data_IF_450540756783
#
_entry.id   IF_450540756783
#
_cell.length_a   1.000
_cell.length_b   1.000
_cell.length_c   1.000
_cell.angle_alpha   90.00
_cell.angle_beta   90.00
_cell.angle_gamma   90.00
#
_symmetry.space_group_name_H-M   'P 1'
#
loop_
_entity.id
_entity.type
_entity.pdbx_description
1 polymer ?
#
# COMPACT_ATOMS: atom_id res chain seq x y z
N UNK A 1 -7.99 22.84 33.36
CA UNK A 1 -7.82 24.28 32.54
C UNK A 1 -6.21 24.16 32.78
N UNK A 2 -5.57 24.05 32.40
CA UNK A 2 -5.19 24.39 30.83
C UNK A 2 -4.11 23.79 30.44
N UNK A 3 -4.64 23.41 28.99
CA UNK A 3 -4.02 22.87 27.98
C UNK A 3 -2.67 23.35 27.40
N UNK A 4 -1.37 23.13 27.44
CA UNK A 4 -0.78 23.72 26.69
C UNK A 4 -0.28 23.34 25.46
N UNK A 5 -0.08 24.75 24.47
CA UNK A 5 -0.37 24.64 23.03
C UNK A 5 1.23 23.85 22.55
N UNK A 6 0.76 22.77 22.49
CA UNK A 6 1.68 22.09 20.71
C UNK A 6 1.19 22.67 19.27
N UNK A 7 1.71 23.44 18.98
CA UNK A 7 1.68 23.95 17.59
C UNK A 7 2.24 24.34 16.75
N UNK A 8 2.29 23.46 15.03
CA UNK A 8 2.81 24.03 14.21
C UNK A 8 4.18 24.49 14.73
N UNK A 9 5.54 23.52 14.24
CA UNK A 9 6.60 23.39 13.84
C UNK A 9 6.13 22.89 12.19
N UNK A 10 5.61 24.09 11.12
CA UNK A 10 5.46 24.15 10.15
C UNK A 10 6.68 24.49 9.18
N UNK A 11 6.66 23.33 8.35
CA UNK A 11 7.05 24.47 6.70
C UNK A 11 7.77 25.61 6.90
N UNK A 12 9.35 25.81 7.24
CA UNK A 12 9.83 26.94 6.89
C UNK A 12 10.90 26.52 5.98
N UNK A 13 10.99 25.66 5.62
CA UNK A 13 12.48 25.64 4.41
C UNK A 13 11.60 25.36 2.90
N UNK A 14 10.65 25.46 2.90
CA UNK A 14 10.28 25.41 1.75
C UNK A 14 9.55 26.39 0.77
N UNK A 15 9.47 27.22 1.98
CA UNK A 15 9.27 28.90 2.08
C UNK A 15 9.83 29.49 1.23
N UNK A 16 11.47 29.33 1.60
CA UNK A 16 12.11 30.00 1.01
C UNK A 16 12.53 29.72 -0.67
N UNK A 17 12.08 28.98 -0.87
CA UNK A 17 12.77 28.57 -2.23
C UNK A 17 11.86 29.11 -3.43
N UNK A 18 10.41 29.33 -2.89
CA UNK A 18 9.38 29.80 -3.75
C UNK A 18 9.54 31.21 -4.56
N UNK A 19 10.36 32.08 -4.45
CA UNK A 19 10.22 33.07 -5.41
C UNK A 19 11.54 32.39 -6.82
N UNK A 20 10.60 32.66 -7.71
CA UNK A 20 10.32 32.95 -8.98
C UNK A 20 11.11 31.22 -9.75
N UNK A 21 10.19 30.31 -9.89
CA UNK A 21 11.21 29.22 -10.68
C UNK A 21 10.26 28.51 -11.28
N UNK A 22 9.97 28.41 -12.78
CA UNK A 22 9.32 27.42 -13.58
C UNK A 22 9.16 26.09 -13.54
N UNK A 23 8.09 25.10 -14.07
CA UNK A 23 8.36 23.89 -13.80
C UNK A 23 9.68 22.89 -13.45
N UNK A 24 10.35 23.26 -12.76
CA UNK A 24 12.02 22.45 -13.02
C UNK A 24 11.37 20.87 -12.88
N UNK A 25 11.59 20.26 -13.96
CA UNK A 25 11.88 18.93 -13.29
C UNK A 25 13.25 18.73 -12.97
N UNK A 26 13.22 18.03 -11.99
CA UNK A 26 14.35 18.11 -10.85
C UNK A 26 16.04 17.41 -11.85
N UNK A 27 16.72 17.97 -12.33
CA UNK A 27 17.44 17.34 -12.88
C UNK A 27 17.99 16.72 -12.54
N UNK A 28 18.42 17.14 -11.07
CA UNK A 28 19.31 15.92 -9.51
C UNK A 28 18.61 14.99 -8.95
N UNK A 29 18.61 13.56 -9.14
CA UNK A 29 18.32 12.90 -8.40
C UNK A 29 18.37 12.40 -6.84
N UNK A 30 18.48 13.52 -6.35
CA UNK A 30 18.42 13.92 -4.78
C UNK A 30 17.62 14.63 -4.04
N UNK A 31 16.52 14.95 -5.28
CA UNK A 31 15.78 16.22 -4.56
C UNK A 31 14.19 15.29 -4.85
N UNK A 32 13.27 15.32 -4.04
CA UNK A 32 11.72 15.53 -4.44
C UNK A 32 11.14 16.76 -4.56
N UNK A 33 10.26 17.17 -5.45
CA UNK A 33 9.72 18.35 -4.79
C UNK A 33 8.46 17.98 -4.47
N UNK A 34 7.62 18.42 -3.58
CA UNK A 34 6.45 18.46 -3.52
C UNK A 34 5.61 19.87 -3.60
N UNK A 35 4.98 20.28 -4.82
CA UNK A 35 4.65 21.31 -5.09
C UNK A 35 3.16 21.29 -5.62
N UNK A 36 2.45 21.74 -4.55
CA UNK A 36 0.50 22.31 -4.73
C UNK A 36 0.05 20.35 -5.42
N UNK A 37 -0.01 18.92 -4.51
CA UNK A 37 -0.42 18.41 -5.02
C UNK A 37 0.16 16.96 -5.98
N UNK A 38 1.69 17.49 -6.19
CA UNK A 38 2.91 17.23 -7.09
C UNK A 38 4.05 16.16 -6.64
N UNK A 39 4.18 15.25 -6.75
CA UNK A 39 5.96 14.43 -6.41
C UNK A 39 6.32 14.32 -7.37
N UNK A 40 7.53 14.80 -7.48
CA UNK A 40 8.43 14.11 -8.65
C UNK A 40 9.97 13.69 -7.48
N UNK A 41 10.25 12.78 -8.28
CA UNK A 41 11.45 11.88 -7.72
C UNK A 41 12.50 11.94 -9.10
N UNK A 42 13.17 13.03 -9.51
CA UNK A 42 14.07 12.89 -10.64
C UNK A 42 13.43 13.37 -11.47
N UNK A 43 13.34 12.71 -12.37
CA UNK A 43 12.69 13.28 -13.56
C UNK A 43 11.24 12.39 -13.77
N UNK A 44 10.97 11.52 -12.88
CA UNK A 44 9.48 11.13 -12.71
C UNK A 44 8.60 11.82 -11.89
N UNK A 45 7.05 12.53 -12.03
CA UNK A 45 6.35 13.14 -11.55
C UNK A 45 4.91 12.78 -11.26
N UNK A 46 4.42 12.75 -10.11
CA UNK A 46 2.79 11.65 -9.88
C UNK A 46 2.09 12.65 -9.03
N UNK A 47 0.91 13.44 -9.88
CA UNK A 47 0.20 14.07 -8.91
C UNK A 47 -0.56 12.94 -7.85
N UNK A 48 -0.75 13.44 -6.92
CA UNK A 48 -1.19 13.11 -5.38
C UNK A 48 -2.91 13.96 -5.02
N UNK A 49 -3.23 12.78 -5.02
CA UNK A 49 -4.68 13.28 -4.16
C UNK A 49 -5.06 13.54 -2.67
N UNK A 50 -4.98 14.81 -1.76
CA UNK A 50 -5.19 14.81 -0.41
C UNK A 50 -6.01 13.50 0.05
N UNK A 51 -5.12 13.00 1.26
CA UNK A 51 -5.84 11.73 2.18
C UNK A 51 -7.06 12.04 2.21
N UNK A 52 -7.85 11.46 2.67
CA UNK A 52 -9.08 11.75 3.33
C UNK A 52 -9.69 11.81 4.77
N UNK A 53 -8.74 11.42 5.32
CA UNK A 53 -8.04 10.48 6.98
C UNK A 53 -6.68 10.78 7.05
N UNK A 54 -6.32 11.98 7.21
CA UNK A 54 -4.88 11.54 7.83
C UNK A 54 -3.69 10.85 8.72
N UNK A 55 -4.78 10.53 9.39
CA UNK A 55 -4.47 9.44 11.11
C UNK A 55 -4.63 8.20 9.98
N UNK A 56 -4.50 7.99 8.93
CA UNK A 56 -4.14 6.48 7.98
C UNK A 56 -2.83 7.15 7.49
N UNK A 57 -2.44 8.56 7.09
CA UNK A 57 -1.22 8.45 6.43
C UNK A 57 0.16 8.82 7.35
N UNK A 58 1.19 7.81 6.65
CA UNK A 58 2.23 7.32 8.12
C UNK A 58 3.28 9.25 8.46
N UNK A 59 3.40 9.32 8.95
CA UNK A 59 4.40 10.42 9.16
C UNK A 59 5.89 10.44 10.22
N UNK A 60 7.06 11.59 9.88
CA UNK A 60 7.86 11.57 10.36
C UNK A 60 9.01 9.76 10.01
N UNK A 61 8.32 9.62 8.54
CA UNK A 61 9.42 8.18 7.80
C UNK A 61 10.70 8.97 7.19
N UNK A 62 10.25 10.23 6.84
CA UNK A 62 10.97 10.98 5.87
C UNK A 62 12.47 11.53 6.24
N UNK A 63 13.89 11.67 5.39
CA UNK A 63 14.34 11.83 5.96
C UNK A 63 15.24 12.74 4.53
N UNK A 64 15.60 13.81 5.28
CA UNK A 64 16.52 14.86 3.89
C UNK A 64 17.58 14.40 3.87
N UNK A 65 18.74 13.60 4.66
CA UNK A 65 19.77 13.08 4.54
C UNK A 65 19.62 11.38 4.00
N UNK A 66 18.32 11.17 3.13
CA UNK A 66 18.19 9.48 2.67
C UNK A 66 19.25 9.05 1.95
N UNK A 67 19.68 7.65 2.17
CA UNK A 67 20.79 7.36 1.09
C UNK A 67 20.65 6.85 -0.81
N UNK A 68 21.34 6.93 -1.25
CA UNK A 68 20.99 6.96 -2.63
C UNK A 68 20.16 6.01 -3.32
N UNK A 69 20.24 4.96 -2.62
CA UNK A 69 19.59 3.69 -2.69
C UNK A 69 18.33 3.54 -2.30
N UNK A 70 17.65 4.05 -1.08
CA UNK A 70 16.64 4.23 -1.11
C UNK A 70 15.89 5.28 -1.82
N UNK A 71 16.45 6.72 -2.90
CA UNK A 71 15.97 7.32 -3.51
C UNK A 71 15.51 6.33 -4.64
N UNK A 72 16.47 5.53 -4.66
CA UNK A 72 16.37 4.75 -6.20
C UNK A 72 15.04 3.88 -5.62
N UNK A 73 15.09 3.45 -5.01
CA UNK A 73 13.83 2.42 -4.55
C UNK A 73 12.60 3.19 -4.76
N UNK A 74 12.85 4.24 -4.09
CA UNK A 74 11.24 5.69 -4.14
C UNK A 74 11.26 5.81 -5.66
N UNK A 75 11.89 6.25 -6.20
CA UNK A 75 11.87 6.30 -7.99
C UNK A 75 11.27 4.85 -8.59
N UNK A 76 11.27 3.70 -8.27
CA UNK A 76 10.92 2.42 -8.90
C UNK A 76 9.83 2.32 -8.48
N UNK A 77 9.05 2.23 -7.10
CA UNK A 77 7.97 2.81 -6.60
C UNK A 77 6.99 3.84 -7.16
N UNK A 78 7.21 4.87 -7.16
CA UNK A 78 6.93 5.59 -8.23
C UNK A 78 6.16 5.35 -9.65
N UNK A 79 7.43 4.70 -10.13
CA UNK A 79 7.25 4.21 -11.49
C UNK A 79 5.89 2.80 -11.59
N UNK A 80 6.03 2.28 -10.30
CA UNK A 80 5.24 1.28 -10.48
C UNK A 80 3.47 1.46 -9.85
N UNK A 81 3.80 2.27 -9.38
CA UNK A 81 2.37 2.87 -9.25
C UNK A 81 1.79 3.60 -9.85
N UNK A 82 2.50 4.78 -10.84
CA UNK A 82 2.06 4.92 -12.21
C UNK A 82 1.70 4.01 -13.09
N UNK A 83 1.86 3.27 -12.94
CA UNK A 83 1.26 2.11 -13.99
C UNK A 83 0.44 1.12 -13.13
N UNK A 84 0.03 1.44 -12.14
CA UNK A 84 -1.31 0.86 -11.56
C UNK A 84 -1.00 -0.63 -10.61
N UNK A 85 0.84 -1.02 -10.85
CA UNK A 85 0.89 -2.37 -10.08
C UNK A 85 1.26 -2.46 -9.03
N UNK A 86 0.85 -3.67 -8.38
CA UNK A 86 1.65 -3.61 -6.73
C UNK A 86 2.56 -4.24 -6.88
N UNK A 87 2.99 -3.70 -5.62
CA UNK A 87 4.98 -3.77 -5.75
C UNK A 87 5.07 -4.94 -4.60
N UNK A 88 6.49 -5.56 -4.76
CA UNK A 88 6.58 -6.53 -3.57
C UNK A 88 8.36 -6.20 -3.29
N UNK A 89 8.72 -6.03 -2.18
CA UNK A 89 10.08 -5.05 -1.57
C UNK A 89 10.62 -6.81 -1.34
N UNK A 90 11.59 -7.18 -1.85
CA UNK A 90 12.75 -7.98 -1.23
C UNK A 90 13.71 -7.28 -0.61
N UNK A 91 13.83 -8.04 0.49
CA UNK A 91 15.49 -8.11 1.39
C UNK A 91 15.48 -8.52 2.67
N UNK A 92 16.57 -8.17 3.33
CA UNK A 92 17.03 -8.89 4.46
C UNK A 92 15.67 -8.46 5.73
N UNK A 93 15.89 -9.57 6.60
CA UNK A 93 15.09 -8.74 7.36
C UNK A 93 15.59 -7.90 8.25
N UNK A 94 14.07 -6.77 8.90
CA UNK A 94 14.55 -5.95 9.41
C UNK A 94 13.41 -4.79 8.75
N UNK A 95 14.11 -3.79 9.23
CA UNK A 95 12.81 -2.37 9.01
C UNK A 95 12.84 -1.69 8.01
N UNK A 96 14.47 -1.84 7.67
CA UNK A 96 14.64 -1.12 6.47
C UNK A 96 13.48 -0.72 5.05
N UNK A 97 12.66 -2.39 4.63
CA UNK A 97 11.91 -2.37 3.58
C UNK A 97 10.65 -1.65 4.16
N UNK A 98 9.99 -1.71 5.56
CA UNK A 98 8.86 -0.88 5.92
C UNK A 98 9.46 0.41 6.31
N UNK A 99 10.39 0.78 6.04
CA UNK A 99 10.77 2.43 6.31
C UNK A 99 10.22 2.89 4.66
N UNK A 100 11.13 2.20 3.78
CA UNK A 100 11.04 2.75 2.36
C UNK A 100 9.66 2.62 1.70
N UNK A 101 8.68 1.62 2.72
CA UNK A 101 7.20 1.93 2.20
C UNK A 101 6.55 2.81 2.37
N UNK A 102 6.56 2.92 4.34
CA UNK A 102 6.07 4.06 4.50
C UNK A 102 6.83 5.31 4.35
N UNK A 103 8.01 5.59 3.90
CA UNK A 103 8.61 6.58 3.59
C UNK A 103 7.64 7.39 1.83
N UNK A 104 7.53 5.84 1.42
CA UNK A 104 6.83 6.26 -0.17
C UNK A 104 5.71 6.92 0.08
N UNK A 105 4.46 6.33 1.06
CA UNK A 105 3.23 6.67 1.50
C UNK A 105 3.19 8.32 1.82
N UNK A 106 4.12 8.39 3.16
CA UNK A 106 4.01 10.08 3.35
C UNK A 106 4.55 10.82 2.50
N UNK A 107 5.41 10.61 1.39
CA UNK A 107 5.83 11.76 0.15
C UNK A 107 4.60 11.79 -0.53
N UNK A 108 4.08 10.46 -1.18
CA UNK A 108 2.70 10.38 -1.95
C UNK A 108 1.32 10.89 -1.31
N UNK A 109 1.66 11.09 0.05
CA UNK A 109 -0.29 11.02 0.95
C UNK A 109 -0.94 10.24 0.70
N UNK A 110 -0.54 9.41 0.94
CA UNK A 110 -1.93 7.66 0.83
C UNK A 110 -1.58 7.29 1.90
N UNK A 111 -3.18 7.13 2.39
CA UNK A 111 -3.53 6.29 3.42
C UNK A 111 -3.50 5.02 3.47
N UNK A 112 -2.95 4.00 4.20
CA UNK A 112 -2.54 2.44 4.43
C UNK A 112 -3.31 2.10 5.27
N UNK A 113 -3.08 0.73 5.28
CA UNK A 113 -3.78 -0.37 6.02
C UNK A 113 -2.10 -1.13 6.06
N UNK A 114 -2.19 -1.48 7.20
CA UNK A 114 -0.95 -2.51 7.61
C UNK A 114 -1.80 -3.87 8.59
N UNK A 115 -1.13 -5.15 7.37
CA UNK A 115 -1.24 -6.70 8.02
C UNK A 115 0.08 -7.14 7.94
N UNK A 116 0.41 -7.68 9.60
CA UNK A 116 1.97 -8.20 9.68
C UNK A 116 1.04 -10.08 9.74
N UNK A 117 1.29 -11.07 8.67
CA UNK A 117 0.65 -12.07 8.32
C UNK A 117 1.99 -13.13 9.47
N UNK A 118 1.32 -13.87 10.14
CA UNK A 118 2.22 -15.37 10.91
C UNK A 118 1.25 -16.21 10.79
N UNK A 119 2.13 -17.26 11.49
CA UNK A 119 1.48 -18.75 11.36
C UNK A 119 0.08 -18.64 11.65
N UNK A 120 -0.01 -17.87 12.71
CA UNK A 120 -1.76 -17.58 13.94
C UNK A 120 -2.35 -16.88 12.74
N UNK A 121 -2.14 -16.12 11.88
CA UNK A 121 -2.89 -15.55 11.09
C UNK A 121 -4.52 -16.38 10.31
N UNK A 122 -5.47 -15.86 10.62
CA UNK A 122 -6.74 -16.93 9.81
C UNK A 122 -7.06 -15.98 9.62
N UNK A 123 -8.60 -16.51 8.25
CA UNK A 123 -8.87 -15.81 7.49
C UNK A 123 -9.55 -14.75 8.09
N UNK A 124 -10.49 -14.95 9.33
CA UNK A 124 -11.62 -13.84 9.93
C UNK A 124 -10.13 -12.42 10.62
N UNK A 125 -8.90 -12.56 10.50
CA UNK A 125 -8.16 -11.64 10.54
C UNK A 125 -7.76 -10.68 9.55
N UNK A 126 -7.89 -11.32 8.21
CA UNK A 126 -8.01 -10.43 7.04
C UNK A 126 -9.11 -10.13 5.97
N UNK A 127 -10.40 -10.97 6.18
CA UNK A 127 -11.60 -10.82 5.83
C UNK A 127 -12.49 -10.01 7.14
N UNK A 128 -13.31 -10.78 7.17
CA UNK A 128 -14.02 -10.24 8.66
C UNK A 128 -14.22 -10.74 9.82
N UNK A 129 -14.11 -10.02 11.20
CA UNK A 129 -14.24 -10.76 12.04
C UNK A 129 -16.23 -11.01 12.85
N UNK A 130 -16.30 -11.66 13.31
CA UNK A 130 -17.88 -12.05 13.90
C UNK A 130 -17.98 -11.44 15.20
N UNK A 131 -18.50 -10.77 15.34
CA UNK A 131 -18.43 -10.68 16.83
C UNK A 131 -19.98 -10.22 17.36
N UNK A 132 -20.61 -10.44 18.96
CA UNK A 132 -21.96 -10.53 19.09
C UNK A 132 -21.44 -8.91 19.85
N UNK A 133 -22.89 -8.70 19.16
CA UNK A 133 -23.05 -7.00 20.18
C UNK A 133 -24.47 -7.25 20.48
N UNK A 134 -24.91 -6.75 21.95
CA UNK A 134 -26.43 -6.95 22.23
C UNK A 134 -27.00 -8.19 21.68
N UNK A 135 -26.52 -9.02 21.57
CA UNK A 135 -27.28 -10.63 21.16
C UNK A 135 -27.23 -10.71 19.63
N UNK A 136 -26.64 -10.06 18.52
CA UNK A 136 -26.75 -10.15 17.36
C UNK A 136 -25.40 -10.11 17.19
N UNK A 137 -25.44 -11.11 16.23
CA UNK A 137 -23.75 -11.49 15.21
C UNK A 137 -23.48 -10.18 14.51
N UNK A 138 -22.84 -9.29 14.66
CA UNK A 138 -22.02 -8.55 13.64
C UNK A 138 -20.96 -8.81 13.20
N UNK A 139 -20.59 -8.41 11.62
CA UNK A 139 -19.00 -8.74 11.30
C UNK A 139 -18.49 -7.08 10.76
N UNK A 140 -17.34 -7.33 10.92
CA UNK A 140 -16.59 -6.27 11.21
C UNK A 140 -15.34 -6.68 10.48
N UNK A 141 -15.66 -5.34 8.95
CA UNK A 141 -14.46 -5.61 8.38
C UNK A 141 -12.93 -5.10 8.34
N UNK A 142 -11.96 -6.20 8.50
CA UNK A 142 -10.53 -6.35 8.79
C UNK A 142 -9.68 -5.31 7.53
N UNK A 143 -8.77 -4.79 8.03
CA UNK A 143 -7.88 -4.36 6.98
C UNK A 143 -7.82 -3.98 5.99
N UNK A 144 -7.75 -5.89 4.98
CA UNK A 144 -7.43 -5.96 3.65
C UNK A 144 -9.05 -5.64 2.90
N UNK A 145 -9.66 -5.92 3.71
CA UNK A 145 -11.42 -5.44 3.08
C UNK A 145 -11.12 -3.95 3.06
N UNK A 146 -11.30 -3.32 4.32
CA UNK A 146 -11.47 -2.03 4.30
C UNK A 146 -10.50 -1.37 3.57
N UNK A 147 -8.82 -1.60 3.00
CA UNK A 147 -7.84 -1.04 1.90
C UNK A 147 -8.73 -1.67 0.69
N UNK A 148 -9.38 -2.57 0.07
CA UNK A 148 -9.83 -2.84 -1.16
C UNK A 148 -10.82 -1.25 -1.33
N UNK A 149 -11.87 -1.65 -0.24
CA UNK A 149 -13.18 -0.89 -0.48
C UNK A 149 -13.01 0.57 -0.53
N UNK A 150 -11.63 1.32 0.03
CA UNK A 150 -11.48 2.61 0.32
C UNK A 150 -10.33 3.19 -0.11
N UNK A 151 -9.87 2.54 -1.04
CA UNK A 151 -8.76 3.16 -1.85
C UNK A 151 -7.30 2.86 -1.43
N UNK A 152 -7.29 2.40 -0.22
CA UNK A 152 -5.90 2.73 0.43
C UNK A 152 -5.13 1.47 0.06
N UNK A 153 -3.55 1.79 0.62
CA UNK A 153 -2.16 0.79 0.09
C UNK A 153 -2.36 -0.45 1.10
N UNK A 154 -2.72 -1.10 0.90
CA UNK A 154 -2.41 -2.39 1.90
C UNK A 154 -1.13 -2.67 1.84
N UNK A 155 -0.44 -2.55 3.45
CA UNK A 155 0.95 -3.26 3.34
C UNK A 155 0.91 -4.33 4.08
N UNK A 156 1.69 -5.51 3.37
CA UNK A 156 1.65 -6.97 3.58
C UNK A 156 3.01 -7.03 4.40
N UNK A 157 2.91 -8.02 5.18
CA UNK A 157 4.42 -8.05 6.01
C UNK A 157 4.30 -10.10 6.25
N UNK A 158 5.50 -10.22 5.94
CA UNK A 158 5.38 -11.67 6.61
C UNK A 158 4.19 -13.33 5.38
N UNK A 159 4.37 -12.34 4.35
CA UNK A 159 3.51 -13.67 3.29
C UNK A 159 4.24 -14.77 3.30
N UNK A 160 5.47 -15.11 3.79
CA UNK A 160 6.23 -16.32 3.77
C UNK A 160 6.03 -17.20 5.03
N UNK A 161 5.00 -16.27 6.05
CA UNK A 161 4.91 -17.25 7.32
C UNK A 161 3.14 -17.62 7.21
N UNK A 162 2.94 -17.15 6.26
CA UNK A 162 1.32 -17.01 6.22
C UNK A 162 0.75 -18.80 5.90
N UNK A 163 -0.68 -18.77 6.79
CA UNK A 163 -0.84 -20.25 6.84
C UNK A 163 -1.83 -20.92 5.63
N UNK A 164 -2.03 -21.88 5.11
CA UNK A 164 -1.66 -22.48 3.79
C UNK A 164 -3.02 -22.05 3.23
N UNK A 165 -4.41 -21.69 4.26
CA UNK A 165 -5.49 -21.08 4.30
C UNK A 165 -5.74 -20.10 3.49
N UNK A 166 -4.87 -19.21 4.54
CA UNK A 166 -4.68 -17.71 3.68
C UNK A 166 -4.05 -17.52 2.30
N UNK A 167 -3.22 -17.78 2.21
CA UNK A 167 -2.45 -17.46 0.72
C UNK A 167 -3.32 -17.67 -0.06
N UNK A 168 -4.33 -18.83 -0.14
CA UNK A 168 -5.20 -18.44 -1.74
C UNK A 168 -6.58 -17.30 -1.81
N UNK A 169 -6.44 -16.55 0.14
CA UNK A 169 -7.59 -15.55 0.08
C UNK A 169 -6.86 -14.50 -0.89
N UNK A 170 -5.50 -14.14 0.01
CA UNK A 170 -4.95 -13.28 -0.46
C UNK A 170 -4.72 -13.10 -1.92
N UNK A 171 -4.38 -14.42 -2.57
CA UNK A 171 -3.87 -14.83 -4.09
C UNK A 171 -5.12 -13.76 -4.84
N UNK A 172 -6.38 -14.47 -4.48
CA UNK A 172 -7.42 -13.79 -5.29
C UNK A 172 -7.22 -12.64 -5.45
N UNK A 173 -7.56 -12.03 -4.34
CA UNK A 173 -7.73 -10.24 -4.23
C UNK A 173 -6.37 -9.82 -4.58
N UNK A 174 -5.06 -10.19 -4.53
CA UNK A 174 -4.07 -9.71 -5.32
C UNK A 174 -4.00 -10.24 -6.99
N UNK A 175 -4.50 -10.82 -7.57
CA UNK A 175 -4.46 -11.23 -8.91
C UNK A 175 -5.85 -10.67 -9.36
N UNK A 176 -7.16 -11.10 -9.07
CA UNK A 176 -8.42 -10.56 -9.63
C UNK A 176 -9.30 -9.22 -8.83
N UNK A 177 -8.40 -8.92 -7.71
CA UNK A 177 -9.47 -7.95 -6.79
C UNK A 177 -10.48 -8.31 -6.50
N UNK A 178 -11.02 -9.98 -6.36
CA UNK A 178 -12.17 -10.75 -5.95
C UNK A 178 -11.71 -11.51 -4.54
N UNK A 179 -12.70 -11.49 -3.88
CA UNK A 179 -12.65 -11.55 -2.45
C UNK A 179 -14.56 -11.74 -1.69
N UNK A 180 -14.38 -13.48 -1.21
CA UNK A 180 -16.06 -13.36 -0.84
C UNK A 180 -16.01 -12.77 0.59
N UNK A 181 -16.93 -12.55 0.90
CA UNK A 181 -16.90 -12.23 2.55
C UNK A 181 -17.97 -12.91 3.31
N UNK A 182 -17.83 -13.12 4.88
CA UNK A 182 -18.58 -14.00 5.62
C UNK A 182 -20.12 -13.36 5.79
N UNK A 183 -20.24 -11.82 5.48
CA UNK A 183 -21.57 -11.24 5.23
C UNK A 183 -22.25 -11.99 3.87
N UNK A 184 -22.19 -12.42 3.17
CA UNK A 184 -22.34 -12.63 1.77
C UNK A 184 -21.98 -11.55 0.76
N UNK A 185 -20.95 -10.42 1.25
CA UNK A 185 -20.33 -9.80 -0.06
C UNK A 185 -19.40 -10.25 -0.59
N UNK A 186 -19.64 -9.57 -1.60
CA UNK A 186 -18.29 -10.40 -2.97
C UNK A 186 -17.97 -8.88 -3.79
N UNK A 187 -16.51 -9.08 -2.99
CA UNK A 187 -15.78 -7.56 -3.64
C UNK A 187 -15.59 -8.03 -4.81
N UNK A 188 -15.74 -7.05 -6.19
CA UNK A 188 -15.32 -7.81 -7.31
C UNK A 188 -14.02 -6.12 -8.03
N UNK A 189 -14.31 -6.28 -9.21
CA UNK A 189 -13.10 -5.03 -9.57
C UNK A 189 -14.12 -4.28 -10.12
N UNK A 190 -12.94 -2.77 -9.62
CA UNK A 190 -13.68 -1.39 -10.52
C UNK A 190 -14.48 -1.70 -11.71
N UNK A 191 -13.77 -2.28 -12.87
CA UNK A 191 -14.47 -2.30 -14.60
C UNK A 191 -15.17 -3.11 -14.14
N UNK A 192 -15.73 -4.48 -13.40
CA UNK A 192 -16.46 -5.25 -14.05
C UNK A 192 -17.66 -4.78 -13.21
N UNK A 193 -17.52 -4.13 -12.06
CA UNK A 193 -18.73 -3.70 -10.79
C UNK A 193 -19.23 -2.29 -12.14
N UNK A 194 -18.19 -1.34 -12.41
CA UNK A 194 -18.92 -0.21 -13.33
C UNK A 194 -19.90 -0.73 -14.48
N UNK A 195 -19.77 -1.94 -15.06
CA UNK A 195 -20.01 -2.93 -16.17
C UNK A 195 -21.38 -3.06 -15.65
N UNK A 196 -21.57 -3.97 -14.90
CA UNK A 196 -22.71 -4.48 -14.25
C UNK A 196 -23.91 -3.22 -13.72
N UNK A 197 -23.29 -2.48 -12.97
CA UNK A 197 -24.00 -1.16 -12.81
C UNK A 197 -24.71 -0.48 -14.26
N UNK A 198 -23.97 -0.24 -15.43
CA UNK A 198 -24.85 -0.09 -16.41
C UNK A 198 -26.23 -1.08 -16.89
N UNK A 199 -25.82 -2.21 -16.79
CA UNK A 199 -26.38 -2.93 -17.40
C UNK A 199 -27.71 -3.97 -16.03
N UNK A 200 -28.00 -3.76 -15.17
CA UNK A 200 -28.44 -4.29 -13.95
C UNK A 200 -28.98 -3.18 -12.87
N UNK A 201 -28.05 -1.91 -12.78
CA UNK A 201 -28.73 -0.65 -12.14
C UNK A 201 -28.20 -0.92 -10.34
N UNK A 202 -28.08 0.08 -9.55
CA UNK A 202 -27.35 -0.31 -8.19
C UNK A 202 -28.46 -1.23 -7.72
N UNK A 203 -29.45 -1.57 -7.43
CA UNK A 203 -30.87 -1.97 -6.58
C UNK A 203 -30.58 -3.71 -6.97
N UNK A 204 -30.23 -3.96 -8.16
CA UNK A 204 -29.95 -5.86 -8.76
C UNK A 204 -28.43 -5.85 -7.97
N UNK A 205 -27.81 -5.21 -8.04
CA UNK A 205 -26.05 -5.25 -7.47
C UNK A 205 -26.49 -5.45 -6.13
N UNK A 206 -26.82 -4.34 -5.26
CA UNK A 206 -27.64 -4.08 -4.30
C UNK A 206 -27.69 -5.71 -3.60
N UNK A 207 -28.71 -6.66 -4.43
CA UNK A 207 -29.68 -8.10 -3.83
C UNK A 207 -28.47 -8.83 -4.13
N UNK A 208 -27.68 -8.56 -4.67
CA UNK A 208 -26.39 -9.50 -5.36
C UNK A 208 -25.19 -9.20 -4.34
N UNK A 209 -25.36 -8.51 -3.37
CA UNK A 209 -24.16 -7.80 -2.51
C UNK A 209 -23.35 -7.90 -2.87
N UNK A 210 -22.94 -7.07 -3.90
CA UNK A 210 -21.64 -6.90 -5.17
C UNK A 210 -21.20 -5.45 -4.10
N UNK A 211 -19.37 -5.19 -4.21
CA UNK A 211 -18.92 -4.36 -3.58
C UNK A 211 -17.89 -3.91 -4.49
N UNK A 212 -18.02 -3.07 -5.16
CA UNK A 212 -16.94 -2.37 -5.64
C UNK A 212 -15.49 -2.16 -5.15
N UNK A 213 -14.59 -3.03 -5.57
CA UNK A 213 -12.93 -2.63 -5.52
C UNK A 213 -12.92 -1.10 -5.61
N UNK A 214 -11.77 -0.65 -4.85
CA UNK A 214 -11.10 1.00 -5.76
C UNK A 214 -10.53 1.01 -6.37
N UNK A 215 -10.01 1.54 -7.60
CA UNK A 215 -9.30 1.79 -8.30
C UNK A 215 -7.85 2.16 -8.37
N UNK A 216 -8.05 2.72 -7.15
CA UNK A 216 -6.50 3.51 -5.72
C UNK A 216 -5.88 2.16 -5.45
N UNK A 217 -6.52 0.77 -4.92
CA UNK A 217 -6.50 -0.01 -4.08
C UNK A 217 -5.01 -0.62 -5.05
N UNK A 218 -4.48 -0.53 -4.00
CA UNK A 218 -3.14 -1.01 -4.01
C UNK A 218 -2.00 -1.56 -2.73
N UNK A 219 -1.24 -2.55 -3.79
CA UNK A 219 -0.35 -3.59 -2.30
C UNK A 219 0.97 -3.45 -2.10
N UNK A 220 1.63 -3.38 -1.33
CA UNK A 220 2.87 -2.94 -1.26
C UNK A 220 3.39 -4.30 0.12
N UNK A 221 3.86 -5.37 -0.86
CA UNK A 221 3.76 -6.82 0.16
C UNK A 221 5.52 -6.48 0.30
N UNK A 222 5.72 -7.05 1.58
CA UNK A 222 7.44 -6.76 2.13
C UNK A 222 7.50 -8.58 2.23
N UNK A 223 8.88 -9.28 1.40
CA UNK A 223 9.10 -10.48 1.54
C UNK A 223 10.74 -10.72 1.96
N UNK A 224 10.83 -11.38 2.45
CA UNK A 224 12.22 -12.07 2.73
C UNK A 224 13.28 -12.80 0.95
N UNK A 225 13.96 -12.57 0.70
CA UNK A 225 14.40 -13.30 -0.39
C UNK A 225 14.52 -14.77 -0.15
N UNK A 226 13.88 -15.10 -0.41
CA UNK A 226 14.23 -16.86 -0.40
C UNK A 226 15.44 -17.33 -0.72
N UNK A 227 15.99 -18.28 0.38
CA UNK A 227 17.46 -18.64 0.18
C UNK A 227 17.49 -19.64 -0.76
N UNK A 228 18.21 -19.64 -1.46
CA UNK A 228 18.40 -21.03 -2.67
C UNK A 228 19.09 -22.22 -2.14
N UNK A 229 18.32 -22.57 -0.70
CA UNK A 229 18.23 -23.64 -0.30
C UNK A 229 17.43 -24.86 -0.81
N UNK A 230 17.25 -26.09 -1.31
CA UNK A 230 16.75 -26.89 -1.48
C UNK A 230 15.88 -27.34 -0.47
N UNK A 231 14.54 -26.77 -0.63
CA UNK A 231 13.50 -27.63 0.56
C UNK A 231 12.27 -26.87 0.82
N UNK A 232 12.63 -25.47 0.40
CA UNK A 232 10.90 -24.35 0.72
C UNK A 232 10.77 -24.06 -0.75
N UNK A 233 9.71 -24.95 -1.52
CA UNK A 233 8.87 -24.18 -2.57
C UNK A 233 8.39 -23.49 -2.51
N UNK A 234 8.40 -22.24 -2.17
CA UNK A 234 7.53 -21.10 -1.88
C UNK A 234 7.73 -20.63 -3.62
N UNK A 235 7.09 -20.74 -3.89
CA UNK A 235 7.16 -20.23 -5.74
C UNK A 235 6.75 -18.51 -5.19
N UNK A 236 7.37 -17.23 -5.17
CA UNK A 236 7.11 -15.89 -4.47
C UNK A 236 5.15 -15.98 -5.14
N UNK A 237 4.24 -15.83 -4.39
CA UNK A 237 3.00 -15.77 -4.75
C UNK A 237 2.30 -14.31 -5.85
N UNK A 238 3.81 -14.05 -6.42
CA UNK A 238 3.96 -12.48 -7.70
C UNK A 238 4.89 -12.81 -8.47
N UNK A 239 4.51 -13.20 -9.91
CA UNK A 239 5.61 -13.53 -11.06
C UNK A 239 6.72 -12.51 -11.11
N UNK A 240 7.45 -12.60 -12.04
CA UNK A 240 8.63 -11.95 -11.61
C UNK A 240 8.46 -10.31 -11.64
N UNK A 241 7.91 -9.60 -12.71
CA UNK A 241 7.45 -8.20 -12.89
C UNK A 241 7.39 -7.53 -11.55
N UNK A 242 7.26 -8.17 -10.41
CA UNK A 242 6.61 -7.37 -8.80
C UNK A 242 7.67 -7.36 -8.45
N UNK A 243 8.83 -7.63 -8.33
CA UNK A 243 9.84 -7.77 -7.57
C UNK A 243 11.11 -6.94 -7.88
N UNK A 244 11.60 -6.00 -6.35
CA UNK A 244 12.58 -5.26 -6.44
C UNK A 244 13.74 -5.84 -5.15
N UNK A 245 14.83 -6.31 -5.81
CA UNK A 245 15.81 -6.66 -4.82
C UNK A 245 16.85 -5.12 -4.12
N UNK A 246 16.13 -5.22 -2.41
CA UNK A 246 16.78 -3.97 -2.08
C UNK A 246 18.17 -3.97 -1.40
N UNK A 247 19.08 -4.59 -1.89
CA UNK A 247 20.19 -5.55 -1.74
C UNK A 247 21.25 -4.47 -2.26
N UNK A 248 22.04 -3.49 -1.12
CA UNK A 248 23.30 -3.60 -1.03
C UNK A 248 24.43 -4.80 -0.96
N UNK A 249 24.23 -5.17 -1.96
CA UNK A 249 25.68 -6.56 -1.88
C UNK A 249 26.50 -5.44 -2.73
N UNK A 250 27.73 -5.06 -1.96
CA UNK A 250 29.04 -5.01 -2.21
C UNK A 250 29.32 -6.48 -2.67
N UNK A 251 29.27 -7.12 -3.89
CA UNK A 251 29.95 -8.16 -3.93
C UNK A 251 31.20 -7.84 -4.29
N UNK A 252 32.02 -7.84 -2.80
CA UNK A 252 33.51 -8.29 -3.22
C UNK A 252 33.56 -9.34 -3.77
N UNK A 253 34.39 -9.73 -5.04
CA UNK A 253 34.92 -10.84 -5.08
C UNK A 253 35.48 -11.80 -4.15
#
# INVERSE_FOLDING_TARGET
MVFSRVGCARIKILKSIFKSYSPVICDKPRFYVTQQNVVAIGEISKETTEAKHPEYVPINYYRDDNPHGTLLHLKWMLQKDILGHDIFLLGPPGSRKRNIAMQYLELTNREHEYVALSRDTTESDIKQRREILQGTAKYFDQNVVRAATKGRVLILEGIEKAERNVLPVLNNLLENREMHLEDGRLLIPASRYDDLLKEHGEEELGKWKLVRVNDNFRVIALGLPVPKYRGNPLDPPCGPDFKLETSTSTAIR
#
